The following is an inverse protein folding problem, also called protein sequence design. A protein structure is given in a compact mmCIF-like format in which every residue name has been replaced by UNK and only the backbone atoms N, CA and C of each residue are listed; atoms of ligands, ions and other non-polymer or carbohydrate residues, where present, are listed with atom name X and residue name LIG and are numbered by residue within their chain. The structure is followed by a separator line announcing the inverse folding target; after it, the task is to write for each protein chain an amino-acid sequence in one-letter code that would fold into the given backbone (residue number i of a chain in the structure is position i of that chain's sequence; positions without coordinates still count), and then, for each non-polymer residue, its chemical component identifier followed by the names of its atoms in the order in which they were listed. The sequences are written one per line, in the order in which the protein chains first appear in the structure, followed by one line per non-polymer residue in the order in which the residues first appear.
data_IF_521436881335
#
_entry.id   IF_521436881335
#
_cell.length_a   1.000
_cell.length_b   1.000
_cell.length_c   1.000
_cell.angle_alpha   90.00
_cell.angle_beta   90.00
_cell.angle_gamma   90.00
#
_symmetry.space_group_name_H-M   'P 1'
#
loop_
_entity.id
_entity.type
_entity.pdbx_description
1 polymer ?
#
# COMPACT_ATOMS: atom_id res chain seq x y z
N UNK A 1 -13.69 -0.53 13.93
CA UNK A 1 -13.16 -0.48 15.61
C UNK A 1 -11.52 -1.06 15.23
N UNK A 2 -11.60 -2.48 15.93
CA UNK A 2 -10.36 -3.05 15.80
C UNK A 2 -9.92 -4.03 14.33
N UNK A 3 -11.31 -4.46 13.97
CA UNK A 3 -11.43 -5.38 12.55
C UNK A 3 -10.80 -4.36 11.70
N UNK A 4 -11.26 -3.28 11.12
CA UNK A 4 -11.12 -2.03 10.07
C UNK A 4 -9.27 -2.13 10.45
N UNK A 5 -8.58 -1.52 11.45
CA UNK A 5 -7.18 -1.36 11.51
C UNK A 5 -6.61 -2.45 11.72
N UNK A 6 -6.85 -4.08 11.53
CA UNK A 6 -6.47 -5.22 10.76
C UNK A 6 -6.45 -5.24 9.66
N UNK A 7 -7.36 -4.87 9.06
CA UNK A 7 -7.45 -5.56 7.58
C UNK A 7 -6.62 -4.01 6.99
N UNK A 8 -6.23 -2.99 7.53
CA UNK A 8 -5.72 -2.19 7.19
C UNK A 8 -4.31 -2.32 7.19
N UNK A 9 -3.47 -2.72 8.20
CA UNK A 9 -2.11 -3.59 8.09
C UNK A 9 -2.32 -4.63 7.33
N UNK A 10 -2.67 -5.62 7.32
CA UNK A 10 -2.76 -6.44 6.38
C UNK A 10 -2.78 -6.37 4.77
N UNK A 11 -3.36 -5.12 4.66
CA UNK A 11 -3.13 -4.66 2.84
C UNK A 11 -2.00 -3.85 3.08
N UNK A 12 -1.02 -3.26 4.02
CA UNK A 12 0.00 -3.05 3.90
C UNK A 12 0.87 -3.49 3.78
N UNK A 13 0.85 -4.74 4.59
CA UNK A 13 1.86 -5.63 4.90
C UNK A 13 1.60 -6.23 3.73
N UNK A 14 0.87 -6.57 2.82
CA UNK A 14 1.22 -7.41 1.43
C UNK A 14 1.79 -6.53 0.82
N UNK A 15 1.32 -5.25 0.47
CA UNK A 15 2.45 -4.16 0.23
C UNK A 15 3.90 -3.79 0.24
N UNK A 16 4.33 -4.63 1.38
CA UNK A 16 5.72 -4.42 1.69
C UNK A 16 6.37 -3.38 2.04
N UNK A 17 4.72 -2.37 3.30
CA UNK A 17 5.07 -1.35 4.00
C UNK A 17 5.01 -1.86 5.64
N UNK A 18 6.29 -1.87 6.25
CA UNK A 18 6.50 -2.06 7.19
C UNK A 18 5.61 -1.72 8.26
N UNK A 19 4.97 -2.40 9.44
CA UNK A 19 3.85 -1.62 10.48
C UNK A 19 4.15 -0.46 11.19
N UNK A 20 5.39 -0.08 11.40
CA UNK A 20 6.57 0.84 11.80
C UNK A 20 6.16 2.15 10.64
N UNK A 21 5.86 2.20 9.44
CA UNK A 21 5.58 2.88 8.67
C UNK A 21 4.65 3.70 8.68
N UNK A 22 3.55 2.87 9.09
CA UNK A 22 1.90 3.19 8.78
C UNK A 22 1.72 4.40 10.39
N UNK A 23 2.56 4.15 11.10
CA UNK A 23 2.47 5.69 12.11
C UNK A 23 3.02 6.73 12.09
N UNK A 24 4.01 6.71 10.70
CA UNK A 24 4.58 7.83 10.44
C UNK A 24 3.58 8.73 9.58
N UNK A 25 4.30 10.69 9.34
CA UNK A 25 3.68 11.15 8.63
C UNK A 25 3.87 11.16 7.37
N UNK A 26 2.84 11.56 6.59
CA UNK A 26 2.92 10.78 5.27
C UNK A 26 4.68 11.60 4.71
N UNK A 27 4.90 13.00 4.95
CA UNK A 27 5.92 13.72 4.90
C UNK A 27 7.62 13.03 5.18
N UNK A 28 7.57 12.06 6.59
CA UNK A 28 8.59 11.00 6.14
C UNK A 28 8.59 10.16 5.99
N UNK A 29 7.79 9.50 4.91
CA UNK A 29 7.95 8.45 4.05
C UNK A 29 8.81 8.67 2.75
N UNK A 30 9.68 7.89 2.31
CA UNK A 30 9.94 7.88 0.93
C UNK A 30 9.12 7.78 -0.12
N UNK A 31 9.00 8.71 -1.62
CA UNK A 31 7.92 8.74 -2.32
C UNK A 31 7.51 6.87 -2.87
N UNK A 32 8.54 6.00 -2.73
CA UNK A 32 7.58 4.57 -2.96
C UNK A 32 6.97 3.96 -1.58
N UNK A 33 7.34 4.65 -0.56
CA UNK A 33 6.16 4.14 0.65
C UNK A 33 5.29 4.69 0.77
N UNK A 34 5.03 6.27 0.41
CA UNK A 34 3.71 7.47 0.21
C UNK A 34 2.97 6.58 -1.31
N UNK A 35 3.78 5.85 -2.23
CA UNK A 35 3.00 5.75 -3.27
C UNK A 35 1.60 4.18 -2.74
N UNK A 36 2.78 3.30 -1.68
CA UNK A 36 2.09 2.18 -1.69
C UNK A 36 1.12 2.39 -0.53
N UNK A 37 1.31 3.70 0.79
CA UNK A 37 0.28 3.89 1.84
C UNK A 37 -1.40 4.39 0.28
N UNK A 38 -0.79 5.35 -0.54
CA UNK A 38 -1.86 5.13 -1.51
C UNK A 38 -2.77 4.62 -2.01
N UNK A 39 -2.02 3.24 -2.58
CA UNK A 39 -2.72 2.02 -3.09
C UNK A 39 -3.14 1.22 -1.66
N UNK A 40 -2.68 1.09 -0.49
CA UNK A 40 -3.27 0.36 0.42
C UNK A 40 -4.57 1.22 0.48
N UNK A 41 -4.54 2.47 0.60
CA UNK A 41 -6.16 3.28 1.12
C UNK A 41 -6.87 3.04 -0.21
N UNK A 42 -6.76 2.95 -1.29
CA UNK A 42 -7.81 2.63 -2.21
C UNK A 42 -8.26 0.90 -2.44
N UNK A 43 -7.17 0.35 -1.94
CA UNK A 43 -8.29 -1.14 -1.62
C UNK A 43 -8.51 -1.25 0.23
N UNK A 44 -8.43 -0.43 0.72
CA UNK A 44 -8.97 -0.54 1.90
C UNK A 44 -10.26 0.38 1.76
N UNK A 45 -10.85 1.33 0.40
CA UNK A 45 -12.20 1.82 0.37
C UNK A 45 -12.79 1.34 -0.06
N UNK A 46 -12.83 0.05 -0.35
CA UNK A 46 -13.80 -1.24 -0.74
C UNK A 46 -13.69 -0.95 -2.30
N UNK A 47 -12.54 -0.31 -3.51
CA UNK A 47 -12.43 -0.83 -4.45
C UNK A 47 -12.48 -2.02 -4.98
N UNK A 48 -13.77 -2.38 -5.55
CA UNK A 48 -13.90 -3.69 -5.86
C UNK A 48 -12.70 -4.32 -7.22
N UNK A 49 -12.12 -3.54 -7.85
CA UNK A 49 -11.35 -3.94 -9.01
C UNK A 49 -10.29 -2.85 -9.19
N UNK A 50 -8.97 -3.22 -8.30
CA UNK A 50 -7.63 -2.90 -8.50
C UNK A 50 -6.93 -3.53 -9.70
N UNK A 51 -6.91 -2.91 -10.90
CA UNK A 51 -6.34 -3.73 -12.17
C UNK A 51 -4.75 -2.97 -11.73
N UNK A 52 -3.94 -3.74 -10.65
CA UNK A 52 -2.63 -3.73 -10.72
C UNK A 52 -2.17 -4.69 -12.07
N UNK A 53 -1.67 -4.08 -13.72
CA UNK A 53 -1.00 -4.41 -14.58
C UNK A 53 0.47 -4.29 -13.46
N UNK A 54 0.66 -5.69 -14.30
CA UNK A 54 2.34 -6.17 -13.85
C UNK A 54 3.45 -5.24 -13.97
N UNK A 55 4.25 -5.31 -12.49
CA UNK A 55 5.42 -4.38 -13.11
C UNK A 55 6.47 -5.34 -14.11
N UNK A 56 5.96 -5.74 -15.16
CA UNK A 56 6.79 -6.49 -16.37
C UNK A 56 7.73 -4.73 -16.37
N UNK A 57 8.50 -4.56 -16.03
CA UNK A 57 10.06 -3.65 -16.34
C UNK A 57 9.88 -4.35 -17.49
N UNK A 58 9.81 -4.56 -18.93
CA UNK A 58 10.28 -4.67 -20.27
C UNK A 58 11.27 -3.75 -20.13
N UNK A 59 12.90 -4.86 -19.93
CA UNK A 59 13.97 -3.93 -20.34
C UNK A 59 14.86 -5.37 -21.09
N UNK A 60 14.30 -5.66 -22.29
CA UNK A 60 15.25 -6.05 -23.03
C UNK A 60 16.45 -5.29 -23.19
N UNK A 61 17.53 -6.32 -23.46
CA UNK A 61 18.78 -5.78 -23.67
C UNK A 61 19.67 -5.95 -22.08
#
# INVERSE_FOLDING_TARGET
GYAADSEGRAIAAGLGLKPDRLSLALGVLSGGERRRVELARILFSGSDTLLLDEPTNHLGH
#
